data_IF_468977588400
#
_entry.id   IF_468977588400
#
_cell.length_a   1.000
_cell.length_b   1.000
_cell.length_c   1.000
_cell.angle_alpha   90.00
_cell.angle_beta   90.00
_cell.angle_gamma   90.00
#
_symmetry.space_group_name_H-M   'P 1'
#
loop_
_entity.id
_entity.type
_entity.pdbx_description
1 polymer ?
#
# COMPACT_ATOMS: atom_id res chain seq x y z
N UNK A 1 12.43 28.89 5.69
CA UNK A 1 11.90 28.98 6.98
C UNK A 1 11.17 27.81 6.59
N UNK A 2 11.91 26.28 6.91
CA UNK A 2 10.84 25.13 6.72
C UNK A 2 9.91 25.22 8.00
N UNK A 3 8.64 25.50 7.50
CA UNK A 3 7.49 24.83 8.67
C UNK A 3 7.53 23.14 9.10
N UNK A 4 8.57 22.81 9.95
CA UNK A 4 8.36 21.23 10.27
C UNK A 4 6.80 21.37 10.69
N UNK A 5 5.88 20.70 9.98
CA UNK A 5 4.39 20.22 10.28
C UNK A 5 4.48 19.46 11.47
N UNK A 6 4.00 19.90 12.48
CA UNK A 6 4.46 18.94 13.98
C UNK A 6 3.36 17.90 13.74
N UNK A 7 3.74 16.24 13.50
CA UNK A 7 2.78 15.56 13.55
C UNK A 7 1.67 15.08 14.09
N UNK A 8 1.60 16.27 15.57
CA UNK A 8 -0.21 16.26 16.36
C UNK A 8 -0.85 16.70 15.82
N UNK A 9 -0.38 18.02 15.04
CA UNK A 9 -1.11 19.31 14.90
C UNK A 9 -2.37 18.90 13.55
N UNK A 10 -2.04 18.14 12.87
CA UNK A 10 -2.97 17.74 12.03
C UNK A 10 -4.10 16.68 12.44
N UNK A 11 -5.13 17.59 13.07
CA UNK A 11 -6.35 16.53 13.46
C UNK A 11 -6.70 15.83 12.14
N UNK A 12 -7.06 14.43 12.21
CA UNK A 12 -7.79 13.93 10.84
C UNK A 12 -8.83 14.78 10.72
N UNK A 13 -9.30 15.27 9.48
CA UNK A 13 -10.67 15.52 9.04
C UNK A 13 -11.37 14.54 9.54
N UNK A 14 -12.07 14.25 10.31
CA UNK A 14 -12.93 13.76 10.75
C UNK A 14 -14.57 14.11 10.53
N UNK A 15 -15.32 13.96 9.22
CA UNK A 15 -16.47 14.42 8.96
C UNK A 15 -17.15 13.84 9.97
N UNK A 16 -18.39 14.70 10.51
CA UNK A 16 -19.36 13.69 12.26
C UNK A 16 -19.85 12.95 11.15
N UNK A 17 -19.42 11.59 11.82
CA UNK A 17 -20.53 10.58 11.63
C UNK A 17 -21.04 10.73 13.48
N UNK A 18 -22.09 11.22 13.72
CA UNK A 18 -22.68 11.37 15.16
C UNK A 18 -23.10 9.43 15.03
N UNK A 19 -22.49 8.82 15.98
CA UNK A 19 -22.88 7.44 16.44
C UNK A 19 -21.63 6.57 16.64
N UNK A 20 -21.64 5.65 17.50
CA UNK A 20 -21.15 5.14 17.94
C UNK A 20 -20.96 3.95 16.65
N UNK A 21 -19.69 3.48 16.34
CA UNK A 21 -19.28 2.96 14.95
C UNK A 21 -20.22 0.88 15.35
N UNK A 22 -20.65 0.73 14.14
CA UNK A 22 -21.32 -0.59 14.86
C UNK A 22 -20.46 -1.61 15.38
N UNK A 23 -20.91 -2.52 15.99
CA UNK A 23 -19.31 -3.75 17.00
C UNK A 23 -19.10 -4.74 15.70
N UNK A 24 -19.48 -4.46 14.72
CA UNK A 24 -19.32 -5.46 13.56
C UNK A 24 -18.47 -4.94 12.28
N UNK A 25 -17.85 -3.61 12.45
CA UNK A 25 -16.95 -2.88 11.42
C UNK A 25 -15.71 -3.41 11.36
N UNK A 26 -15.15 -3.05 10.46
CA UNK A 26 -13.61 -3.21 10.17
C UNK A 26 -13.24 -2.05 9.90
N UNK A 27 -11.86 -1.56 10.59
CA UNK A 27 -11.29 -0.05 9.89
C UNK A 27 -9.93 -0.27 8.22
N UNK A 28 -10.34 0.41 7.15
CA UNK A 28 -9.30 0.04 6.63
C UNK A 28 -8.28 1.38 6.52
N UNK A 29 -7.17 1.12 6.56
CA UNK A 29 -6.60 2.56 6.60
C UNK A 29 -5.61 2.43 5.47
N UNK A 30 -5.16 3.84 4.95
CA UNK A 30 -4.63 3.95 3.76
C UNK A 30 -3.92 5.32 3.67
N UNK A 31 -3.01 5.78 3.15
CA UNK A 31 -2.14 7.25 2.81
C UNK A 31 -3.45 8.11 1.83
N UNK A 32 -4.53 7.36 1.15
CA UNK A 32 -4.99 8.13 0.15
C UNK A 32 -6.15 7.38 -0.41
N UNK A 33 -6.59 7.37 -1.54
CA UNK A 33 -7.30 6.81 -2.26
C UNK A 33 -7.66 5.32 -2.89
N UNK A 34 -5.96 4.88 -2.87
CA UNK A 34 -5.81 3.75 -3.61
C UNK A 34 -6.82 2.38 -2.61
N UNK A 35 -6.29 2.41 -1.43
CA UNK A 35 -6.78 1.46 -0.49
C UNK A 35 -7.81 1.23 -0.78
N UNK A 36 -8.87 1.99 -1.46
CA UNK A 36 -10.45 1.75 -2.02
C UNK A 36 -10.77 0.48 -2.98
N UNK A 37 -9.38 -0.03 -3.61
CA UNK A 37 -9.54 -1.12 -4.20
C UNK A 37 -9.50 -2.22 -3.82
N UNK A 38 -9.10 -2.18 -2.10
CA UNK A 38 -8.72 -3.10 -1.06
C UNK A 38 -10.01 -3.35 -0.57
N UNK A 39 -10.89 -2.03 -0.14
CA UNK A 39 -12.33 -2.52 0.09
C UNK A 39 -13.31 -3.13 -0.96
N UNK A 40 -13.09 -2.87 -2.34
CA UNK A 40 -13.92 -3.14 -3.05
C UNK A 40 -13.90 -4.57 -3.08
N UNK A 41 -12.42 -5.17 -3.47
CA UNK A 41 -12.23 -6.40 -3.20
C UNK A 41 -12.61 -7.04 -1.91
N UNK A 42 -12.59 -6.14 -0.66
CA UNK A 42 -13.14 -7.03 0.74
C UNK A 42 -15.04 -6.81 0.65
N UNK A 43 -15.42 -6.09 0.24
CA UNK A 43 -17.26 -6.27 -0.39
C UNK A 43 -17.69 -7.29 -1.18
N UNK A 44 -16.66 -7.50 -2.39
CA UNK A 44 -16.82 -8.37 -3.97
C UNK A 44 -16.85 -10.12 -2.64
N UNK A 45 -16.29 -9.85 -1.74
CA UNK A 45 -16.27 -11.30 -0.82
C UNK A 45 -17.39 -11.54 0.44
N UNK A 46 -17.28 -10.37 1.06
CA UNK A 46 -18.15 -9.69 1.95
C UNK A 46 -19.37 -8.57 2.20
N UNK A 47 -20.24 -9.22 1.53
CA UNK A 47 -20.98 -7.74 0.88
C UNK A 47 -21.73 -6.72 1.52
N UNK A 48 -22.09 -7.79 3.18
CA UNK A 48 -22.96 -7.16 4.15
C UNK A 48 -21.56 -6.04 5.30
N UNK A 49 -20.50 -6.23 5.19
CA UNK A 49 -19.47 -6.36 6.06
C UNK A 49 -19.71 -4.50 6.25
N UNK A 50 -19.56 -4.23 7.16
CA UNK A 50 -19.53 -2.94 7.47
C UNK A 50 -17.69 -1.94 7.85
N UNK A 51 -17.34 -1.17 6.47
CA UNK A 51 -16.36 -0.71 6.46
C UNK A 51 -16.10 0.47 6.88
N UNK A 52 -15.33 0.66 8.29
CA UNK A 52 -14.82 2.41 8.22
C UNK A 52 -13.22 2.61 7.45
N UNK A 53 -13.22 3.29 6.41
CA UNK A 53 -12.23 3.89 5.57
C UNK A 53 -11.70 5.15 6.07
N UNK A 54 -10.25 5.16 6.39
CA UNK A 54 -9.81 6.44 6.39
C UNK A 54 -8.58 6.28 5.82
N UNK A 55 -8.33 7.63 5.30
CA UNK A 55 -7.39 8.27 3.89
C UNK A 55 -6.57 9.26 4.74
N UNK A 56 -5.41 9.17 4.96
CA UNK A 56 -4.08 10.06 5.76
C UNK A 56 -4.26 11.12 4.76
N UNK A 57 -4.83 11.80 3.82
CA UNK A 57 -4.34 12.16 2.73
C UNK A 57 -3.45 13.91 3.25
N UNK A 58 -3.59 14.11 4.60
CA UNK A 58 -2.50 15.26 5.28
C UNK A 58 -1.17 14.63 4.96
N UNK A 59 -0.71 13.60 4.77
CA UNK A 59 0.38 12.68 4.53
C UNK A 59 0.35 12.14 3.53
N UNK A 60 -0.24 11.92 2.81
CA UNK A 60 0.07 11.79 1.23
C UNK A 60 1.46 12.19 0.42
N UNK A 61 1.79 10.96 -0.07
CA UNK A 61 1.44 10.10 -0.05
C UNK A 61 3.09 9.45 1.05
N UNK A 62 2.59 8.14 1.48
CA UNK A 62 3.45 8.04 2.64
C UNK A 62 4.64 6.84 2.01
N UNK A 63 5.05 6.47 0.88
CA UNK A 63 6.30 6.48 0.43
C UNK A 63 7.48 7.31 -0.06
N UNK A 64 7.12 8.64 0.50
CA UNK A 64 8.00 9.68 0.46
C UNK A 64 8.41 9.69 2.00
N UNK A 65 7.71 9.25 2.77
CA UNK A 65 7.74 10.08 4.28
C UNK A 65 8.80 9.23 5.04
N UNK A 66 9.88 10.15 6.00
CA UNK A 66 10.67 9.31 6.72
C UNK A 66 10.28 8.18 7.51
N UNK A 67 10.81 7.34 7.77
CA UNK A 67 10.03 6.14 8.75
C UNK A 67 9.55 6.19 10.47
N UNK A 68 10.78 7.12 10.90
CA UNK A 68 10.28 7.89 11.91
C UNK A 68 8.90 8.60 12.00
N UNK A 69 8.68 9.28 11.42
CA UNK A 69 7.60 10.27 11.02
C UNK A 69 6.27 9.80 11.00
N UNK A 70 6.25 8.59 9.72
CA UNK A 70 5.13 7.79 9.36
C UNK A 70 4.84 7.01 11.08
N UNK A 71 5.50 6.39 11.29
CA UNK A 71 5.50 5.13 12.49
C UNK A 71 4.83 6.04 13.52
N UNK A 72 5.57 7.33 13.89
CA UNK A 72 4.77 8.27 15.38
C UNK A 72 3.01 8.37 14.25
N UNK A 73 2.85 8.91 13.27
CA UNK A 73 1.82 9.11 12.75
C UNK A 73 0.74 8.23 12.84
N UNK A 74 1.05 7.26 12.84
CA UNK A 74 0.26 5.60 12.59
C UNK A 74 0.05 5.05 13.38
N UNK A 75 1.20 5.20 14.85
CA UNK A 75 0.15 4.79 16.00
C UNK A 75 -0.88 5.93 16.52
N UNK A 76 -0.69 6.93 16.19
CA UNK A 76 -1.27 7.99 17.23
C UNK A 76 -2.87 8.27 16.00
N UNK A 77 -2.68 7.72 14.49
CA UNK A 77 -3.92 7.32 14.07
C UNK A 77 -4.59 6.09 14.10
N UNK A 78 -4.08 4.91 14.69
CA UNK A 78 -4.76 3.98 14.72
C UNK A 78 -5.30 4.25 16.35
N UNK A 79 -4.35 4.74 16.96
CA UNK A 79 -4.86 4.58 18.96
C UNK A 79 -6.19 5.37 18.57
N UNK A 80 -6.14 6.34 17.94
CA UNK A 80 -7.41 7.56 17.45
C UNK A 80 -8.83 6.98 16.85
N UNK A 81 -8.45 6.45 15.94
CA UNK A 81 -9.63 5.07 15.17
C UNK A 81 -9.98 4.05 16.20
N UNK A 82 -9.08 3.15 17.08
CA UNK A 82 -9.32 2.25 17.87
C UNK A 82 -10.24 3.23 19.14
N UNK A 83 -10.02 3.58 19.28
CA UNK A 83 -10.87 4.60 20.43
C UNK A 83 -12.15 4.89 20.16
N UNK A 84 -12.32 5.72 19.03
CA UNK A 84 -13.47 6.45 18.81
C UNK A 84 -14.49 5.33 17.94
N UNK A 85 -13.87 4.08 17.05
CA UNK A 85 -14.73 3.19 16.34
C UNK A 85 -14.80 2.13 17.00
N UNK A 86 -14.11 1.39 17.89
CA UNK A 86 -13.59 0.24 18.23
C UNK A 86 -13.96 -1.05 17.04
N UNK A 87 -13.33 -1.19 15.82
CA UNK A 87 -13.65 -2.04 14.91
C UNK A 87 -13.03 -3.19 15.78
N UNK A 88 -13.72 -4.12 14.74
CA UNK A 88 -13.17 -5.77 15.17
C UNK A 88 -11.91 -5.86 14.68
N UNK A 89 -11.63 -5.61 13.42
CA UNK A 89 -10.39 -5.67 12.87
C UNK A 89 -9.72 -4.38 12.05
N UNK A 90 -8.31 -4.42 11.74
CA UNK A 90 -7.53 -3.51 11.25
C UNK A 90 -7.17 -3.93 9.64
N UNK A 91 -7.36 -3.21 9.08
CA UNK A 91 -6.77 -3.74 7.36
C UNK A 91 -5.80 -2.35 7.25
N UNK A 92 -4.39 -2.91 7.18
CA UNK A 92 -4.11 -1.98 6.47
C UNK A 92 -3.41 -1.68 4.77
N UNK A 93 -3.90 -0.99 4.33
CA UNK A 93 -4.48 -1.04 2.83
C UNK A 93 -3.18 -0.83 2.25
N UNK A 94 -2.60 0.05 2.73
CA UNK A 94 -1.39 0.34 2.34
C UNK A 94 -0.06 -0.11 2.03
N UNK A 95 0.55 -0.75 1.42
CA UNK A 95 1.84 -1.17 1.05
C UNK A 95 3.22 -0.99 2.27
N UNK A 96 3.47 0.02 1.71
CA UNK A 96 4.15 1.05 2.78
C UNK A 96 4.12 0.62 3.76
N UNK A 97 2.71 0.97 4.07
CA UNK A 97 2.70 1.10 6.26
C UNK A 97 2.71 -0.71 6.39
N UNK A 98 2.11 -1.32 4.98
CA UNK A 98 1.62 -2.84 6.12
C UNK A 98 3.61 -3.42 6.37
N UNK A 99 4.04 -3.28 5.52
CA UNK A 99 5.38 -3.47 5.03
C UNK A 99 6.59 -2.95 6.60
N UNK A 100 6.40 -1.96 7.04
CA UNK A 100 6.58 -1.23 7.92
C UNK A 100 6.26 -0.95 9.47
N UNK A 101 5.01 -1.40 9.66
CA UNK A 101 4.61 -1.37 10.75
C UNK A 101 3.68 -2.28 11.21
N UNK A 102 3.46 -3.09 10.46
CA UNK A 102 2.23 -4.31 10.65
C UNK A 102 2.91 -5.35 12.19
N UNK A 103 4.07 -5.97 12.02
CA UNK A 103 4.79 -6.16 13.48
C UNK A 103 4.40 -5.47 14.71
N UNK A 104 4.96 -4.36 14.59
CA UNK A 104 4.87 -2.99 15.78
C UNK A 104 3.35 -2.94 16.11
N UNK A 105 2.22 -2.72 15.55
CA UNK A 105 1.14 -2.84 15.39
C UNK A 105 0.48 -3.89 15.93
N UNK A 106 0.39 -4.73 15.84
CA UNK A 106 -0.05 -6.31 16.37
C UNK A 106 0.73 -6.31 17.71
N UNK A 107 2.01 -6.26 17.96
CA UNK A 107 2.86 -6.13 19.61
C UNK A 107 1.95 -5.16 20.15
N UNK A 108 1.56 -3.63 19.89
CA UNK A 108 1.07 -2.78 20.63
C UNK A 108 -0.34 -2.98 20.81
N UNK A 109 -1.39 -3.76 20.10
CA UNK A 109 -2.66 -3.72 19.95
C UNK A 109 -3.31 -5.28 20.07
N UNK A 110 -4.56 -5.15 21.15
CA UNK A 110 -5.01 -6.71 21.01
C UNK A 110 -5.40 -7.27 19.64
N UNK A 111 -6.01 -6.11 19.29
CA UNK A 111 -7.47 -6.42 18.17
C UNK A 111 -6.50 -6.70 16.52
N UNK A 112 -6.82 -7.79 15.88
CA UNK A 112 -6.44 -8.42 14.58
C UNK A 112 -6.12 -7.37 13.66
N UNK A 113 -4.68 -7.56 13.48
CA UNK A 113 -4.20 -6.56 12.23
C UNK A 113 -4.35 -6.96 10.67
N UNK A 114 -4.47 -7.16 9.64
CA UNK A 114 -4.22 -7.41 8.47
C UNK A 114 -3.42 -6.33 7.13
N UNK A 115 -2.28 -6.73 7.05
CA UNK A 115 -1.79 -6.06 5.92
C UNK A 115 -1.47 -6.46 4.93
N UNK A 116 -1.88 -5.62 3.66
CA UNK A 116 -1.61 -5.74 2.22
C UNK A 116 -0.15 -5.41 2.18
N UNK A 117 0.72 -6.64 1.56
CA UNK A 117 1.80 -6.43 1.25
C UNK A 117 2.11 -7.12 0.05
N UNK A 118 3.52 -7.25 -0.61
CA UNK A 118 3.52 -7.09 -2.14
C UNK A 118 2.99 -9.04 -2.13
N UNK A 119 2.62 -9.19 -3.19
CA UNK A 119 1.78 -10.47 -3.68
C UNK A 119 3.03 -11.32 -4.19
N UNK A 120 4.29 -11.64 -3.88
CA UNK A 120 5.78 -12.25 -4.07
C UNK A 120 5.06 -14.26 -4.15
N UNK A 121 4.50 -14.06 -3.51
CA UNK A 121 4.25 -15.92 -3.46
C UNK A 121 3.10 -16.23 -4.01
N UNK A 122 2.16 -15.49 -4.81
CA UNK A 122 1.16 -15.87 -5.75
C UNK A 122 1.75 -15.50 -7.30
N UNK A 123 3.29 -14.68 -7.25
CA UNK A 123 3.71 -14.21 -8.60
C UNK A 123 4.62 -15.68 -8.97
N UNK A 124 4.89 -16.02 -7.81
CA UNK A 124 6.40 -17.38 -7.59
C UNK A 124 5.76 -18.58 -8.24
N UNK A 125 3.91 -18.90 -7.54
CA UNK A 125 3.60 -19.65 -8.80
C UNK A 125 3.04 -19.43 -9.91
N UNK A 126 2.58 -17.97 -10.31
CA UNK A 126 2.31 -18.00 -11.68
C UNK A 126 3.06 -18.00 -12.88
N UNK A 127 4.35 -17.53 -12.09
CA UNK A 127 5.11 -16.78 -13.19
C UNK A 127 5.85 -18.86 -14.12
N UNK A 128 6.00 -18.42 -15.06
CA UNK A 128 6.32 -19.68 -15.73
C UNK A 128 8.06 -19.51 -16.62
N UNK A 129 8.65 -18.24 -16.42
CA UNK A 129 9.76 -18.18 -16.63
C UNK A 129 10.91 -18.19 -15.72
N UNK A 130 9.98 -17.78 -14.24
CA UNK A 130 10.78 -17.62 -12.89
C UNK A 130 11.15 -16.41 -13.24
N UNK A 131 11.44 -15.20 -13.61
CA UNK A 131 11.17 -13.95 -14.01
C UNK A 131 10.17 -13.26 -13.31
N UNK A 132 10.11 -12.48 -12.57
CA UNK A 132 9.10 -11.53 -11.57
C UNK A 132 10.15 -10.25 -11.60
N UNK A 133 8.72 -8.91 -12.14
CA UNK A 133 8.74 -7.79 -11.66
C UNK A 133 8.44 -7.66 -10.01
N UNK A 134 8.95 -6.86 -9.04
CA UNK A 134 8.34 -6.04 -7.96
C UNK A 134 8.62 -4.68 -8.42
N UNK A 135 7.05 -4.12 -8.59
CA UNK A 135 6.83 -2.55 -8.92
C UNK A 135 6.05 -2.08 -7.64
N UNK A 136 6.96 -1.29 -6.83
CA UNK A 136 6.43 -0.65 -5.68
C UNK A 136 7.11 0.87 -5.21
N UNK A 137 6.85 1.51 -4.16
CA UNK A 137 7.28 3.09 -3.79
C UNK A 137 8.83 2.11 -3.14
N UNK A 138 9.55 3.05 -3.77
CA UNK A 138 11.25 2.93 -3.15
C UNK A 138 10.77 2.14 -1.56
N UNK A 139 10.32 3.15 -1.11
CA UNK A 139 10.12 2.53 0.52
C UNK A 139 9.96 1.43 1.02
N UNK A 140 8.91 0.13 0.04
CA UNK A 140 8.43 -0.63 0.01
C UNK A 140 9.50 -1.36 -0.34
N UNK A 141 10.12 -1.64 -1.59
CA UNK A 141 11.55 -2.16 -2.10
C UNK A 141 12.60 -2.11 -1.12
N UNK A 142 13.30 -1.23 -0.28
CA UNK A 142 13.81 -0.86 0.51
C UNK A 142 13.85 -1.93 1.58
N UNK A 143 12.65 -2.69 2.52
CA UNK A 143 12.58 -2.94 3.30
C UNK A 143 12.73 -4.35 3.48
N UNK A 144 13.28 -5.03 4.64
CA UNK A 144 13.93 -5.91 5.03
C UNK A 144 12.39 -7.01 5.32
N UNK A 145 11.28 -6.52 5.10
CA UNK A 145 10.11 -7.20 4.96
C UNK A 145 9.78 -7.91 3.63
N UNK A 146 10.06 -6.85 2.40
CA UNK A 146 10.37 -7.63 1.22
C UNK A 146 11.50 -8.23 1.20
N UNK A 147 12.88 -8.26 1.18
CA UNK A 147 13.62 -8.92 1.18
C UNK A 147 12.96 -10.44 1.84
N UNK A 148 12.89 -10.62 2.97
CA UNK A 148 11.83 -11.58 4.00
C UNK A 148 10.71 -12.19 2.76
N UNK A 149 9.74 -11.77 2.21
CA UNK A 149 8.78 -12.59 1.27
C UNK A 149 9.61 -12.87 0.12
N UNK A 150 10.73 -12.25 -0.60
CA UNK A 150 11.72 -12.96 -2.01
C UNK A 150 11.98 -13.97 -1.23
N UNK A 151 12.67 -14.01 0.13
CA UNK A 151 13.63 -15.05 0.50
C UNK A 151 12.40 -16.45 0.83
N UNK A 152 11.55 -15.92 1.08
CA UNK A 152 10.47 -17.02 1.76
C UNK A 152 9.65 -17.55 0.62
N UNK A 153 9.47 -16.98 -0.19
CA UNK A 153 8.36 -17.61 -1.33
C UNK A 153 9.10 -17.64 -2.77
N UNK A 154 10.46 -16.78 -3.33
CA UNK A 154 10.61 -16.94 -4.55
C UNK A 154 12.39 -17.21 -4.45
N UNK A 155 12.58 -17.88 -4.08
CA UNK A 155 14.47 -18.00 -4.21
C UNK A 155 14.81 -18.68 -5.11
N UNK A 156 13.38 -19.32 -5.99
CA UNK A 156 14.13 -19.84 -7.47
C UNK A 156 13.95 -19.19 -8.48
N UNK A 157 13.26 -17.99 -8.28
CA UNK A 157 12.92 -16.40 -9.04
C UNK A 157 14.15 -15.67 -9.50
N UNK A 158 14.33 -15.04 -10.44
CA UNK A 158 14.88 -13.63 -10.49
C UNK A 158 13.66 -12.72 -10.28
N UNK A 159 14.04 -11.57 -9.21
CA UNK A 159 13.29 -10.62 -9.03
C UNK A 159 14.11 -8.89 -9.44
N UNK A 160 12.98 -8.89 -10.26
CA UNK A 160 13.70 -7.67 -10.67
C UNK A 160 13.08 -6.18 -10.12
N UNK A 161 13.20 -5.85 -9.25
CA UNK A 161 12.81 -4.41 -8.08
C UNK A 161 12.97 -3.30 -8.96
N UNK A 162 11.72 -2.29 -9.19
CA UNK A 162 11.83 -1.33 -9.45
C UNK A 162 10.91 -0.08 -8.55
N UNK A 163 11.27 0.98 -7.70
CA UNK A 163 10.74 1.42 -7.25
C UNK A 163 10.37 2.96 -7.70
N UNK A 164 9.36 3.46 -7.76
CA UNK A 164 8.33 4.40 -8.53
C UNK A 164 7.47 5.21 -7.43
N UNK A 165 7.83 6.90 -7.17
CA UNK A 165 7.13 7.57 -6.62
C UNK A 165 6.39 8.03 -7.70
N UNK A 166 6.52 8.54 -8.92
CA UNK A 166 5.94 9.03 -10.09
C UNK A 166 4.96 8.38 -10.12
N UNK A 167 4.86 6.89 -10.56
CA UNK A 167 3.94 6.11 -10.27
C UNK A 167 2.28 6.88 -9.62
N UNK A 168 2.75 7.00 -8.31
CA UNK A 168 1.78 7.26 -7.67
C UNK A 168 0.66 8.48 -7.86
N UNK A 169 1.91 9.28 -8.35
CA UNK A 169 1.28 10.85 -9.26
C UNK A 169 0.27 10.56 -10.35
N UNK A 170 0.88 9.89 -10.89
CA UNK A 170 0.76 9.21 -12.08
C UNK A 170 -0.94 9.23 -11.76
N UNK A 171 -1.14 8.27 -11.37
CA UNK A 171 -2.77 7.12 -10.66
C UNK A 171 -3.45 8.39 -10.00
N UNK A 172 -2.97 9.26 -9.14
CA UNK A 172 -3.72 10.42 -8.86
C UNK A 172 -4.10 11.29 -9.66
N UNK A 173 -3.27 11.59 -10.99
CA UNK A 173 -3.77 12.87 -12.02
C UNK A 173 -5.15 11.90 -12.34
N UNK A 174 -5.11 10.72 -13.09
CA UNK A 174 -5.73 9.74 -13.74
C UNK A 174 -7.31 9.70 -12.94
N UNK A 175 -6.98 10.14 -11.29
CA UNK A 175 -8.53 10.16 -10.69
C UNK A 175 -8.89 11.68 -10.81
N UNK A 176 -8.10 12.38 -11.21
CA UNK A 176 -8.59 13.77 -11.41
C UNK A 176 -8.79 14.45 -12.56
N UNK A 177 -9.31 13.02 -13.12
CA UNK A 177 -9.45 13.35 -14.93
C UNK A 177 -8.55 13.78 -15.87
N UNK A 178 -6.94 13.77 -15.83
CA UNK A 178 -5.88 14.35 -16.09
C UNK A 178 -5.43 13.28 -17.16
N UNK A 179 -4.74 13.57 -17.85
CA UNK A 179 -3.77 12.97 -18.88
C UNK A 179 -2.43 12.08 -18.19
N UNK A 180 -2.60 10.86 -18.17
CA UNK A 180 -1.12 10.60 -17.60
C UNK A 180 -0.11 10.42 -18.90
N UNK A 181 1.21 10.43 -17.88
CA UNK A 181 2.11 10.70 -18.74
C UNK A 181 2.77 9.53 -19.03
N UNK A 182 2.94 8.99 -20.50
CA UNK A 182 3.14 7.41 -20.90
C UNK A 182 4.66 7.35 -20.88
N UNK A 183 5.42 8.37 -21.41
CA UNK A 183 6.72 8.42 -20.92
C UNK A 183 7.05 7.94 -19.37
N UNK A 184 6.98 8.62 -18.16
CA UNK A 184 6.60 8.25 -17.05
C UNK A 184 6.80 6.69 -16.95
N UNK A 185 5.44 6.05 -17.44
CA UNK A 185 5.53 4.81 -17.37
C UNK A 185 5.74 4.21 -17.97
N UNK A 186 6.74 4.26 -19.33
CA UNK A 186 7.92 3.23 -20.04
C UNK A 186 9.03 3.34 -19.84
N UNK A 187 9.20 4.41 -18.71
CA UNK A 187 10.46 5.05 -18.39
C UNK A 187 10.34 3.93 -16.76
N UNK A 188 9.39 3.45 -16.31
CA UNK A 188 9.61 3.15 -15.00
C UNK A 188 9.54 1.57 -15.74
N UNK A 189 8.81 1.00 -16.78
CA UNK A 189 9.28 0.01 -17.04
C UNK A 189 9.72 -0.70 -17.66
N UNK A 190 10.80 0.16 -18.11
CA UNK A 190 12.04 -0.26 -19.15
C UNK A 190 12.89 -1.38 -18.77
N UNK A 191 13.34 -1.54 -16.98
CA UNK A 191 14.15 -2.24 -16.66
C UNK A 191 13.52 -3.87 -16.43
N UNK A 192 12.02 -3.93 -16.45
CA UNK A 192 11.27 -5.19 -16.80
C UNK A 192 12.00 -6.04 -18.43
N UNK A 193 11.54 -5.06 -19.33
CA UNK A 193 12.02 -5.56 -20.38
C UNK A 193 13.61 -5.71 -20.94
N UNK A 194 14.46 -5.40 -19.76
CA UNK A 194 15.65 -6.07 -19.96
C UNK A 194 15.91 -7.71 -19.95
N UNK A 195 15.99 -8.22 -20.57
CA UNK A 195 16.26 -10.11 -20.47
C UNK A 195 17.24 -9.90 -19.68
N UNK A 196 17.02 -10.30 -18.30
CA UNK A 196 18.56 -11.24 -17.32
C UNK A 196 18.70 -12.35 -18.07
N UNK A 197 20.22 -12.88 -18.23
CA UNK A 197 20.86 -13.54 -18.89
C UNK A 197 20.18 -15.09 -18.46
N UNK A 198 18.89 -15.13 -17.53
CA UNK A 198 18.52 -16.41 -16.63
C UNK A 198 17.63 -16.34 -17.19
N UNK A 199 16.13 -15.07 -17.24
CA UNK A 199 15.19 -15.46 -17.18
C UNK A 199 14.33 -14.21 -17.70
N UNK A 200 13.04 -14.04 -18.54
CA UNK A 200 12.57 -13.32 -19.01
C UNK A 200 11.37 -12.62 -17.74
N UNK A 201 10.94 -11.21 -17.42
CA UNK A 201 9.95 -10.98 -16.85
C UNK A 201 8.68 -11.41 -17.38
N UNK A 202 7.75 -12.09 -16.69
CA UNK A 202 6.40 -12.45 -17.19
C UNK A 202 5.58 -12.55 -16.45
N UNK A 203 5.85 -12.35 -15.43
CA UNK A 203 4.44 -11.58 -14.17
C UNK A 203 5.48 -10.50 -13.50
N UNK A 204 4.36 -9.60 -13.16
CA UNK A 204 4.84 -8.13 -12.20
C UNK A 204 4.21 -8.21 -10.95
N UNK A 205 4.16 -8.36 -9.87
CA UNK A 205 3.90 -7.18 -8.71
C UNK A 205 3.58 -6.29 -8.67
N UNK A 206 2.29 -5.99 -8.29
CA UNK A 206 2.03 -4.39 -7.99
C UNK A 206 2.07 -4.14 -6.33
N UNK A 207 2.85 -3.94 -6.09
CA UNK A 207 3.51 -3.31 -4.54
C UNK A 207 2.58 -2.19 -4.27
N UNK A 208 2.04 -1.51 -4.52
CA UNK A 208 1.12 -0.22 -4.14
C UNK A 208 -0.19 -0.27 -4.57
N UNK A 209 -1.11 0.01 -4.27
CA UNK A 209 -2.58 0.38 -3.85
C UNK A 209 -2.73 0.79 -4.96
N UNK A 210 -2.14 2.29 -5.37
CA UNK A 210 -2.25 3.16 -6.67
C UNK A 210 -2.05 2.58 -8.24
N UNK A 211 -1.08 1.21 -8.09
CA UNK A 211 -0.96 1.05 -9.25
C UNK A 211 -1.45 -0.02 -9.88
N UNK A 212 -2.64 -0.46 -9.38
CA UNK A 212 -3.45 -1.23 -10.03
C UNK A 212 -4.76 0.04 -10.85
N UNK A 213 -4.70 1.10 -10.37
CA UNK A 213 -5.14 2.04 -11.14
C UNK A 213 -4.97 2.47 -12.82
N UNK A 214 -3.66 2.28 -12.69
CA UNK A 214 -3.08 2.10 -14.37
C UNK A 214 -2.78 1.09 -15.03
N UNK A 215 -3.44 -0.19 -14.21
CA UNK A 215 -3.34 -1.41 -15.55
C UNK A 215 -3.63 -1.38 -16.29
N UNK A 216 -4.87 -0.15 -16.98
CA UNK A 216 -4.47 -0.04 -18.65
C UNK A 216 -2.99 0.17 -19.30
N UNK A 217 -2.16 1.31 -18.34
CA UNK A 217 -1.31 1.72 -18.95
C UNK A 217 0.34 0.99 -19.01
N UNK A 218 -0.14 -0.02 -17.91
CA UNK A 218 1.11 -0.70 -17.63
C UNK A 218 0.90 -2.20 -18.53
N UNK A 219 0.42 -2.18 -19.32
CA UNK A 219 0.31 -3.54 -20.34
C UNK A 219 1.26 -4.02 -21.28
#
# INVERSE_FOLDING_TARGET
>A
MNDKKNPQQAAPVISNIDGAAPSESILVIDSGVGGLSVCRSILAQLPSLKIIYFADNAYFPYGMLPETELSTRLKFIVGRMLERYQPKLVVLACNTVSTLMLPELRALYEIPFVGVVPAIKPAALMTKTKGIGLLATPATIARAYTDQLIHDYAQDCDVVRVGSSELVLEAERLLNDQSVNKQVIDDVLEPFKQITEANEVDTVVLGCTHFPLLKKYLK
#
